data_IF_048700242384
#
_entry.id   IF_048700242384
#
_cell.length_a   1.000
_cell.length_b   1.000
_cell.length_c   1.000
_cell.angle_alpha   90.00
_cell.angle_beta   90.00
_cell.angle_gamma   90.00
#
_symmetry.space_group_name_H-M   'P 1'
#
loop_
_entity.id
_entity.type
_entity.pdbx_description
1 polymer ?
#
# COMPACT_ATOMS: atom_id res chain seq x y z
N UNK A 1 5.81 -22.28 5.58
CA UNK A 1 4.47 -22.08 6.02
C UNK A 1 4.73 -21.04 7.97
N UNK A 2 5.87 -21.15 7.81
CA UNK A 2 6.43 -19.84 9.15
C UNK A 2 5.45 -18.57 9.55
N UNK A 3 4.72 -17.85 8.44
CA UNK A 3 4.85 -16.54 8.84
C UNK A 3 3.10 -16.74 8.82
N UNK A 4 2.82 -17.63 8.65
CA UNK A 4 1.14 -18.04 9.26
C UNK A 4 0.73 -17.85 10.64
N UNK A 5 1.92 -18.89 11.10
CA UNK A 5 1.86 -18.41 12.66
C UNK A 5 1.79 -17.27 13.84
N UNK A 6 2.64 -16.83 13.39
CA UNK A 6 3.18 -15.34 13.30
C UNK A 6 2.05 -14.12 13.20
N UNK A 7 1.42 -14.15 12.01
CA UNK A 7 0.04 -13.35 11.88
C UNK A 7 -1.20 -13.89 12.78
N UNK A 8 -1.13 -15.02 12.89
CA UNK A 8 -2.22 -15.29 14.02
C UNK A 8 -1.78 -15.39 15.10
N UNK A 9 -0.66 -15.32 15.90
CA UNK A 9 -0.25 -14.64 17.11
C UNK A 9 -0.84 -13.26 17.49
N UNK A 10 -0.55 -12.62 16.35
CA UNK A 10 -0.51 -10.85 16.44
C UNK A 10 -2.23 -10.87 16.59
N UNK A 11 -3.33 -11.67 15.61
CA UNK A 11 -4.38 -11.54 15.63
C UNK A 11 -5.24 -11.85 16.77
N UNK A 12 -4.68 -12.46 17.50
CA UNK A 12 -5.04 -13.11 18.60
C UNK A 12 -4.87 -12.17 20.37
N UNK A 13 -3.62 -11.40 20.11
CA UNK A 13 -3.06 -10.16 21.31
C UNK A 13 -3.60 -9.21 20.55
N UNK A 14 -4.22 -8.81 19.51
CA UNK A 14 -4.92 -7.77 18.82
C UNK A 14 -6.42 -8.00 19.74
N UNK A 15 -7.08 -8.86 19.37
CA UNK A 15 -8.39 -9.19 19.82
C UNK A 15 -8.75 -9.47 21.32
N UNK A 16 -7.65 -9.73 22.07
CA UNK A 16 -7.90 -10.03 23.46
C UNK A 16 -8.09 -8.56 24.21
N UNK A 17 -7.68 -7.62 24.02
CA UNK A 17 -7.91 -6.58 24.90
C UNK A 17 -9.07 -5.99 24.45
N UNK A 18 -9.92 -5.69 23.39
CA UNK A 18 -11.52 -5.63 23.49
C UNK A 18 -12.20 -6.54 23.54
N UNK A 19 -12.05 -7.63 23.73
CA UNK A 19 -12.87 -9.15 24.05
C UNK A 19 -12.60 -9.17 26.03
N UNK A 20 -11.78 -8.63 26.53
CA UNK A 20 -11.20 -8.57 27.76
C UNK A 20 -12.36 -7.47 28.77
N UNK A 21 -12.29 -6.01 27.81
CA UNK A 21 -13.19 -4.89 27.79
C UNK A 21 -14.32 -5.18 27.68
N UNK A 22 -14.99 -5.86 26.35
CA UNK A 22 -16.30 -5.45 26.26
C UNK A 22 -17.06 -7.16 27.12
N UNK A 23 -16.19 -8.32 27.42
CA UNK A 23 -16.93 -9.04 27.98
C UNK A 23 -17.39 -8.50 29.43
N UNK A 24 -15.93 -8.13 30.09
CA UNK A 24 -16.37 -7.64 31.44
C UNK A 24 -17.06 -6.49 31.71
N UNK A 25 -16.77 -5.67 30.73
CA UNK A 25 -17.92 -4.38 31.50
C UNK A 25 -19.38 -5.16 30.88
N UNK A 26 -19.52 -5.49 29.37
CA UNK A 26 -21.06 -6.03 29.07
C UNK A 26 -21.35 -7.21 30.38
N UNK A 27 -20.63 -8.08 30.97
CA UNK A 27 -20.88 -9.18 32.13
C UNK A 27 -21.51 -8.15 33.66
N UNK A 28 -20.75 -7.24 33.40
CA UNK A 28 -21.42 -6.66 34.56
C UNK A 28 -22.43 -5.73 34.51
N UNK A 29 -22.72 -5.32 33.05
CA UNK A 29 -23.86 -4.71 32.90
C UNK A 29 -25.08 -5.63 32.77
N UNK A 30 -25.27 -6.86 32.78
CA UNK A 30 -26.10 -8.10 32.74
C UNK A 30 -26.25 -8.21 34.33
N UNK A 31 -25.98 -7.61 35.25
CA UNK A 31 -25.87 -8.19 36.52
C UNK A 31 -27.81 -7.13 37.03
N UNK A 32 -27.93 -5.89 36.74
CA UNK A 32 -29.37 -5.63 37.29
C UNK A 32 -30.26 -5.86 36.12
N UNK A 33 -30.22 -6.51 34.87
CA UNK A 33 -30.96 -7.40 34.54
C UNK A 33 -31.41 -8.25 34.83
N UNK A 34 -30.47 -8.90 35.06
CA UNK A 34 -30.75 -11.04 35.55
C UNK A 34 -31.83 -10.64 37.27
N UNK A 35 -31.01 -9.82 37.69
CA UNK A 35 -31.17 -10.00 39.11
C UNK A 35 -33.01 -9.76 39.51
N UNK A 36 -33.46 -9.11 38.74
CA UNK A 36 -35.28 -9.20 38.63
C UNK A 36 -35.76 -10.20 38.42
N UNK A 37 -35.18 -11.57 37.88
CA UNK A 37 -35.56 -12.68 37.11
C UNK A 37 -35.67 -14.11 37.84
N UNK A 38 -35.21 -13.81 38.88
CA UNK A 38 -34.95 -14.99 40.06
C UNK A 38 -34.58 -16.09 38.69
N UNK A 39 -33.68 -15.99 38.03
CA UNK A 39 -33.04 -16.68 37.46
C UNK A 39 -32.04 -18.37 38.30
N UNK A 40 -31.93 -19.62 37.63
CA UNK A 40 -31.01 -20.45 38.41
C UNK A 40 -29.61 -19.87 38.73
N UNK A 41 -29.33 -20.75 39.86
CA UNK A 41 -27.99 -19.86 40.50
C UNK A 41 -26.94 -20.25 39.40
N UNK A 42 -26.81 -21.54 38.00
CA UNK A 42 -26.27 -21.89 37.68
C UNK A 42 -25.84 -20.82 36.62
N UNK A 43 -26.73 -19.97 36.51
CA UNK A 43 -26.70 -18.73 35.45
C UNK A 43 -25.85 -17.39 35.60
N UNK A 44 -25.49 -17.56 36.95
CA UNK A 44 -24.68 -16.59 37.37
C UNK A 44 -23.25 -16.89 37.62
N UNK A 45 -23.24 -18.18 37.78
CA UNK A 45 -21.82 -19.07 37.42
C UNK A 45 -21.46 -18.96 36.38
N UNK A 46 -22.40 -19.21 35.45
CA UNK A 46 -21.93 -19.03 33.61
C UNK A 46 -21.52 -17.75 33.33
N UNK A 47 -22.48 -16.86 34.00
CA UNK A 47 -22.37 -15.56 33.41
C UNK A 47 -20.87 -14.93 34.29
N UNK A 48 -19.84 -15.27 35.32
CA UNK A 48 -18.33 -14.86 35.99
C UNK A 48 -17.74 -15.22 34.87
N UNK A 49 -18.21 -17.06 34.65
CA UNK A 49 -16.52 -17.86 33.88
C UNK A 49 -16.95 -17.00 32.57
N UNK A 50 -18.03 -16.66 32.06
CA UNK A 50 -18.16 -16.03 30.45
C UNK A 50 -17.75 -14.25 30.19
N UNK A 51 -18.05 -14.00 31.42
CA UNK A 51 -17.41 -12.50 31.66
C UNK A 51 -15.77 -12.32 31.91
N UNK A 52 -15.47 -13.18 32.46
CA UNK A 52 -14.07 -12.73 33.45
C UNK A 52 -12.93 -14.22 33.20
N UNK A 53 -13.39 -15.08 33.26
CA UNK A 53 -12.54 -16.50 32.57
C UNK A 53 -12.23 -16.95 31.39
N UNK A 54 -13.59 -16.27 30.56
CA UNK A 54 -13.33 -16.78 28.81
C UNK A 54 -12.85 -16.42 28.19
N UNK A 55 -12.47 -14.77 28.48
CA UNK A 55 -11.56 -14.09 27.51
C UNK A 55 -9.99 -14.59 27.66
N UNK A 56 -9.66 -14.74 28.51
CA UNK A 56 -8.20 -15.17 28.67
C UNK A 56 -8.03 -16.84 28.64
N UNK A 57 -9.12 -17.14 28.33
CA UNK A 57 -9.19 -19.24 27.89
C UNK A 57 -8.72 -18.87 26.62
N UNK A 58 -9.65 -18.26 25.77
CA UNK A 58 -9.76 -17.82 24.55
C UNK A 58 -8.47 -17.26 23.59
N UNK A 59 -7.93 -16.70 24.65
CA UNK A 59 -6.44 -16.50 24.59
C UNK A 59 -5.34 -17.49 24.21
N UNK A 60 -5.30 -17.87 25.83
CA UNK A 60 -4.73 -18.96 25.52
C UNK A 60 -5.17 -20.17 24.60
N UNK A 61 -6.22 -20.25 24.36
CA UNK A 61 -6.36 -21.78 23.68
C UNK A 61 -6.27 -21.69 21.67
N UNK A 62 -6.30 -19.71 21.62
CA UNK A 62 -5.49 -19.37 20.39
C UNK A 62 -4.39 -19.26 20.06
N UNK A 63 -3.20 -18.46 21.36
CA UNK A 63 -2.24 -18.85 21.31
C UNK A 63 -1.31 -20.26 21.20
N UNK A 64 -1.70 -21.47 21.77
CA UNK A 64 -1.29 -22.46 21.91
C UNK A 64 -1.85 -23.64 20.46
N UNK A 65 -2.62 -23.10 19.74
CA UNK A 65 -3.10 -23.55 19.04
C UNK A 65 -2.14 -23.74 17.99
N UNK A 66 -1.64 -24.92 17.51
CA UNK A 66 -1.18 -24.99 16.08
C UNK A 66 -1.51 -24.25 14.81
N UNK A 67 -2.68 -23.79 14.63
CA UNK A 67 -3.10 -22.63 13.50
C UNK A 67 -4.11 -21.15 14.81
N UNK A 68 -3.56 -20.41 14.49
CA UNK A 68 -3.96 -19.41 15.86
C UNK A 68 -5.06 -18.93 15.35
N UNK A 69 -4.94 -18.45 14.37
CA UNK A 69 -5.85 -17.69 13.69
C UNK A 69 -7.11 -18.35 13.12
N UNK A 70 -7.18 -19.50 12.92
CA UNK A 70 -8.31 -20.45 12.86
C UNK A 70 -9.25 -20.71 14.21
N UNK A 71 -8.01 -20.79 15.46
CA UNK A 71 -8.78 -20.82 16.60
C UNK A 71 -9.41 -19.81 17.46
N UNK A 72 -8.75 -18.49 16.68
CA UNK A 72 -9.31 -17.09 17.42
C UNK A 72 -10.67 -17.04 16.91
N UNK A 73 -10.90 -17.31 15.48
CA UNK A 73 -12.31 -17.21 14.41
C UNK A 73 -13.22 -17.70 14.78
N UNK A 74 -12.74 -18.99 15.71
CA UNK A 74 -13.96 -19.97 16.07
C UNK A 74 -14.43 -19.30 17.77
N UNK A 75 -13.34 -18.95 18.27
CA UNK A 75 -13.67 -17.98 19.71
C UNK A 75 -14.33 -17.36 19.40
N UNK A 76 -14.39 -16.53 18.17
CA UNK A 76 -15.23 -15.34 18.26
C UNK A 76 -16.95 -15.51 17.97
N UNK A 77 -16.90 -17.11 17.33
CA UNK A 77 -18.43 -17.60 17.28
C UNK A 77 -18.59 -17.72 18.17
N UNK A 78 -17.95 -18.11 19.85
CA UNK A 78 -18.44 -18.17 20.98
C UNK A 78 -18.67 -17.36 21.47
N UNK A 79 -18.09 -15.90 21.40
CA UNK A 79 -18.57 -14.89 22.08
C UNK A 79 -19.90 -14.47 21.21
N UNK A 80 -19.90 -14.61 19.58
CA UNK A 80 -21.23 -14.20 19.12
C UNK A 80 -22.47 -15.11 19.96
N UNK A 81 -22.20 -16.40 19.87
CA UNK A 81 -23.17 -17.30 20.64
C UNK A 81 -23.82 -17.02 21.88
N UNK A 82 -22.68 -16.57 22.78
CA UNK A 82 -22.94 -15.68 23.92
C UNK A 82 -23.22 -14.90 23.94
N UNK A 83 -23.51 -13.88 23.34
CA UNK A 83 -24.23 -12.14 23.24
C UNK A 83 -25.54 -12.87 22.64
N UNK A 84 -25.75 -13.52 21.73
CA UNK A 84 -27.37 -14.00 21.42
C UNK A 84 -27.90 -14.80 22.87
N UNK A 85 -27.04 -15.67 23.66
CA UNK A 85 -27.90 -16.52 24.45
C UNK A 85 -27.98 -15.74 25.60
N UNK A 86 -27.51 -14.27 25.98
CA UNK A 86 -27.47 -13.36 27.04
C UNK A 86 -28.38 -12.31 26.81
N UNK A 87 -28.47 -11.48 25.37
CA UNK A 87 -29.98 -11.41 24.96
C UNK A 87 -30.57 -11.58 25.23
N UNK A 88 -31.44 -12.95 25.08
CA UNK A 88 -32.29 -13.45 25.34
C UNK A 88 -32.86 -13.92 26.42
N UNK A 89 -31.52 -14.45 27.96
CA UNK A 89 -31.76 -14.35 29.29
C UNK A 89 -32.05 -13.24 29.99
N UNK A 90 -32.04 -12.22 29.78
CA UNK A 90 -32.51 -10.60 29.71
C UNK A 90 -33.58 -10.00 29.16
N UNK A 91 -34.75 -11.17 28.80
CA UNK A 91 -36.06 -11.24 28.33
C UNK A 91 -35.47 -10.02 26.76
N UNK A 92 -34.76 -9.88 26.15
CA UNK A 92 -34.93 -9.38 25.01
C UNK A 92 -34.73 -7.84 25.66
N UNK A 93 -34.83 -7.24 26.46
CA UNK A 93 -34.66 -5.87 26.83
C UNK A 93 -33.48 -4.86 25.55
N UNK A 94 -34.48 -4.37 25.04
CA UNK A 94 -33.88 -3.21 24.19
C UNK A 94 -32.69 -2.49 24.02
N UNK A 95 -32.05 -1.70 25.31
CA UNK A 95 -31.48 -1.19 25.41
C UNK A 95 -30.33 -2.14 25.67
N UNK A 96 -29.91 -3.33 26.55
CA UNK A 96 -28.78 -4.01 26.49
C UNK A 96 -28.64 -4.69 25.46
N UNK A 97 -29.71 -5.47 24.69
CA UNK A 97 -29.90 -6.23 23.29
C UNK A 97 -28.85 -5.40 22.33
N UNK A 98 -29.15 -4.46 22.33
CA UNK A 98 -28.94 -3.74 21.16
C UNK A 98 -27.48 -3.79 21.07
N UNK A 99 -26.94 -2.55 23.12
CA UNK A 99 -25.53 -3.06 23.12
C UNK A 99 -24.88 -4.35 22.37
N UNK A 100 -25.07 -5.54 22.85
CA UNK A 100 -24.77 -6.69 23.00
C UNK A 100 -24.78 -7.00 21.10
N UNK A 101 -25.56 -7.34 20.78
CA UNK A 101 -25.70 -7.09 18.88
C UNK A 101 -24.50 -5.80 18.45
N UNK A 102 -24.99 -4.80 18.91
CA UNK A 102 -23.89 -4.01 18.11
C UNK A 102 -22.37 -4.58 18.72
N UNK A 103 -21.80 -4.52 20.13
CA UNK A 103 -20.56 -5.45 20.67
C UNK A 103 -20.39 -6.54 19.38
N UNK A 104 -21.19 -7.37 19.65
CA UNK A 104 -20.51 -8.65 18.13
C UNK A 104 -20.27 -8.08 16.81
N UNK A 105 -21.08 -7.75 16.37
CA UNK A 105 -21.16 -6.79 15.07
C UNK A 105 -19.58 -6.02 14.53
N UNK A 106 -19.52 -4.98 15.42
CA UNK A 106 -18.13 -4.63 15.91
C UNK A 106 -16.96 -5.38 15.66
N UNK A 107 -16.95 -6.62 16.85
CA UNK A 107 -16.16 -7.48 16.87
C UNK A 107 -15.92 -8.37 15.70
N UNK A 108 -17.03 -8.80 14.92
CA UNK A 108 -17.48 -9.71 14.11
C UNK A 108 -16.60 -8.84 12.53
N UNK A 109 -17.00 -8.07 12.49
CA UNK A 109 -16.42 -6.98 11.40
C UNK A 109 -14.78 -6.67 11.52
N UNK A 110 -14.74 -6.06 12.48
CA UNK A 110 -13.42 -5.95 12.97
C UNK A 110 -11.89 -6.93 12.35
N UNK A 111 -12.25 -8.57 12.79
CA UNK A 111 -11.51 -9.35 12.75
C UNK A 111 -11.94 -10.40 11.37
N UNK A 112 -12.95 -10.20 11.14
CA UNK A 112 -12.88 -11.15 9.59
C UNK A 112 -14.46 -10.52 8.71
N UNK A 113 -14.19 -9.31 8.94
CA UNK A 113 -15.32 -8.55 7.49
C UNK A 113 -16.76 -9.50 7.32
N UNK A 114 -17.41 -9.23 6.76
CA UNK A 114 -18.69 -9.34 6.29
C UNK A 114 -18.88 -10.91 6.26
N UNK A 115 -17.98 -11.58 5.98
CA UNK A 115 -18.33 -13.32 6.09
C UNK A 115 -18.36 -13.50 6.95
N UNK A 116 -17.48 -13.20 8.16
CA UNK A 116 -17.65 -13.96 9.76
C UNK A 116 -18.84 -12.95 10.41
N UNK A 117 -19.12 -11.58 10.17
CA UNK A 117 -20.75 -10.86 10.37
C UNK A 117 -21.71 -11.99 10.57
N UNK A 118 -22.43 -12.41 9.64
CA UNK A 118 -23.13 -13.47 8.94
C UNK A 118 -22.89 -14.58 9.58
N UNK A 119 -21.87 -15.43 9.82
CA UNK A 119 -21.64 -16.34 10.74
C UNK A 119 -21.66 -16.30 12.42
N UNK A 120 -21.16 -15.09 12.74
CA UNK A 120 -21.61 -14.47 13.96
C UNK A 120 -23.22 -13.96 14.60
N UNK A 121 -24.14 -13.62 13.00
CA UNK A 121 -25.59 -13.25 13.61
C UNK A 121 -25.93 -14.58 13.76
N UNK A 122 -25.57 -15.96 12.47
CA UNK A 122 -26.20 -16.99 13.32
C UNK A 122 -25.93 -17.44 13.97
N UNK A 123 -24.80 -17.36 14.74
CA UNK A 123 -24.34 -17.98 16.15
C UNK A 123 -24.95 -17.03 17.13
N UNK A 124 -25.44 -15.71 17.01
CA UNK A 124 -26.18 -15.15 17.97
C UNK A 124 -27.65 -16.03 17.80
N UNK A 125 -28.48 -16.20 16.70
CA UNK A 125 -29.96 -16.54 16.55
C UNK A 125 -29.40 -18.29 17.51
N UNK A 126 -28.36 -19.14 17.25
CA UNK A 126 -28.80 -20.00 17.51
C UNK A 126 -28.42 -19.86 19.33
N UNK A 127 -27.65 -18.88 19.70
CA UNK A 127 -27.21 -18.66 21.15
C UNK A 127 -28.98 -18.14 21.66
N UNK A 128 -29.53 -17.37 21.40
CA UNK A 128 -30.71 -16.76 21.66
C UNK A 128 -31.79 -17.95 21.85
N UNK A 129 -31.70 -18.56 20.47
CA UNK A 129 -32.84 -20.21 20.86
C UNK A 129 -32.42 -20.99 21.85
N UNK A 130 -31.17 -21.26 22.04
CA UNK A 130 -30.88 -22.19 23.08
C UNK A 130 -31.03 -21.31 24.86
N UNK A 131 -31.26 -19.87 24.87
CA UNK A 131 -31.76 -19.19 26.25
C UNK A 131 -33.47 -19.41 26.22
N UNK A 132 -34.15 -18.59 25.20
CA UNK A 132 -35.51 -18.74 24.72
C UNK A 132 -36.05 -20.58 25.30
N UNK A 133 -35.20 -21.87 25.10
CA UNK A 133 -36.05 -23.05 25.55
C UNK A 133 -35.59 -23.03 26.86
N UNK A 134 -34.57 -22.68 27.54
CA UNK A 134 -34.25 -22.92 28.71
C UNK A 134 -34.97 -21.95 29.63
N UNK A 135 -35.10 -20.75 29.78
CA UNK A 135 -36.06 -19.96 30.46
C UNK A 135 -37.25 -19.14 29.79
N UNK A 136 -37.51 -20.10 28.57
CA UNK A 136 -38.86 -19.13 28.05
C UNK A 136 -38.80 -18.28 26.90
N UNK A 137 -39.74 -18.13 26.13
CA UNK A 137 -39.43 -16.78 25.33
C UNK A 137 -40.06 -15.40 25.75
N UNK A 138 -39.93 -14.28 25.95
CA UNK A 138 -39.80 -13.31 26.81
C UNK A 138 -39.53 -12.52 26.48
N UNK A 139 -40.23 -11.13 26.35
CA UNK A 139 -39.64 -9.79 25.91
C UNK A 139 -39.98 -8.68 27.37
N UNK A 140 -38.91 -7.68 27.52
CA UNK A 140 -38.92 -7.01 28.48
C UNK A 140 -38.86 -5.61 28.14
N UNK A 141 -40.01 -4.48 27.78
CA UNK A 141 -39.02 -3.17 27.40
C UNK A 141 -39.35 -2.29 28.30
N UNK A 142 -39.29 -2.16 29.85
CA UNK A 142 -38.68 -1.56 30.53
C UNK A 142 -37.34 -1.38 31.08
N UNK A 143 -36.64 -0.56 31.26
CA UNK A 143 -35.27 -0.25 31.70
C UNK A 143 -35.57 0.55 32.80
N UNK A 144 -34.77 0.32 33.59
CA UNK A 144 -34.43 1.56 35.07
C UNK A 144 -33.29 2.10 34.58
N UNK A 145 -33.23 2.92 35.94
CA UNK A 145 -32.33 3.80 35.85
C UNK A 145 -31.44 3.83 36.09
N UNK A 146 -30.85 2.74 37.10
CA UNK A 146 -29.86 1.77 37.66
C UNK A 146 -29.39 0.72 36.08
N UNK A 147 -30.11 0.31 35.36
CA UNK A 147 -29.96 -0.71 34.57
C UNK A 147 -29.19 0.24 33.64
N UNK A 148 -29.59 1.36 33.07
CA UNK A 148 -29.53 2.73 32.00
C UNK A 148 -27.76 2.91 32.50
N UNK A 149 -27.04 3.01 34.09
CA UNK A 149 -26.46 3.62 34.59
C UNK A 149 -24.86 2.55 34.10
N UNK A 150 -25.69 1.31 34.42
CA UNK A 150 -24.53 0.02 34.42
C UNK A 150 -24.33 -0.41 32.67
N UNK A 151 -25.03 0.04 31.65
CA UNK A 151 -24.86 -0.02 30.35
C UNK A 151 -23.67 1.20 30.17
N UNK A 152 -23.29 2.33 31.14
CA UNK A 152 -22.65 3.80 30.90
C UNK A 152 -21.09 3.34 30.21
N UNK A 153 -20.29 2.25 31.36
CA UNK A 153 -18.93 1.93 30.99
C UNK A 153 -18.85 1.09 29.85
N UNK A 154 -19.49 0.33 29.27
CA UNK A 154 -19.83 -0.68 28.05
C UNK A 154 -19.87 0.39 26.84
N UNK A 155 -20.73 1.06 26.72
CA UNK A 155 -21.15 1.85 25.74
C UNK A 155 -19.88 2.70 25.62
N UNK A 156 -18.83 3.42 26.22
CA UNK A 156 -18.03 4.31 25.91
C UNK A 156 -16.77 3.52 25.64
N UNK A 157 -16.32 1.95 26.72
CA UNK A 157 -15.17 1.53 27.01
C UNK A 157 -14.88 0.41 25.74
N UNK A 158 -15.92 -0.29 25.04
CA UNK A 158 -15.78 -1.14 24.38
C UNK A 158 -15.13 -0.44 23.03
N UNK A 159 -16.59 0.05 22.33
CA UNK A 159 -16.34 1.06 21.07
C UNK A 159 -15.12 1.82 21.20
N UNK A 160 -14.32 2.43 22.04
CA UNK A 160 -13.13 3.18 22.52
C UNK A 160 -11.97 2.32 22.02
N UNK A 161 -12.02 1.17 22.20
CA UNK A 161 -11.23 -0.28 22.42
C UNK A 161 -11.01 -0.80 21.13
N UNK A 162 -11.91 -0.73 20.58
CA UNK A 162 -11.93 -1.17 19.16
C UNK A 162 -11.43 -0.39 18.30
N UNK A 163 -11.95 0.96 18.59
CA UNK A 163 -11.25 2.04 17.83
C UNK A 163 -10.19 2.51 18.11
N UNK A 164 -9.07 2.39 18.76
CA UNK A 164 -7.79 2.45 18.96
C UNK A 164 -7.21 1.46 18.20
N UNK A 165 -7.84 0.26 18.58
CA UNK A 165 -7.22 -1.19 17.98
C UNK A 165 -6.98 -1.11 16.45
N UNK A 166 -8.43 -0.48 16.05
CA UNK A 166 -8.44 -0.26 14.46
C UNK A 166 -7.48 0.64 13.95
N UNK A 167 -7.41 1.53 14.52
CA UNK A 167 -6.42 2.73 14.29
C UNK A 167 -5.27 2.25 14.18
N UNK A 168 -4.75 2.05 15.21
CA UNK A 168 -3.67 0.85 14.89
C UNK A 168 -3.06 0.33 13.87
N UNK A 169 -3.98 -0.70 12.98
CA UNK A 169 -4.25 -1.25 12.65
C UNK A 169 -3.50 -0.47 10.80
N UNK A 170 -4.54 0.86 11.23
CA UNK A 170 -4.83 1.72 9.31
C UNK A 170 -3.01 1.95 9.86
N UNK A 171 -2.32 2.19 10.50
CA UNK A 171 -1.04 3.41 10.31
C UNK A 171 0.03 2.30 10.14
N UNK A 172 0.04 1.03 10.81
CA UNK A 172 0.72 -0.04 10.34
C UNK A 172 0.46 -0.81 8.79
N UNK A 173 -0.45 -0.73 8.50
CA UNK A 173 -0.48 -1.15 6.71
C UNK A 173 -0.04 0.34 6.10
N UNK A 174 -0.48 1.42 6.99
CA UNK A 174 0.10 2.58 5.80
C UNK A 174 1.32 2.63 5.65
N UNK A 175 2.12 2.15 6.65
CA UNK A 175 4.17 2.13 6.68
C UNK A 175 4.27 1.21 5.83
N UNK A 176 3.74 0.13 6.19
CA UNK A 176 4.19 -1.37 5.17
C UNK A 176 3.90 -0.86 3.93
N UNK A 177 3.04 -0.51 3.50
CA UNK A 177 2.84 0.31 1.94
C UNK A 177 3.66 1.49 1.74
N UNK A 178 4.02 1.99 2.37
CA UNK A 178 5.07 2.92 2.41
C UNK A 178 6.67 2.00 1.98
N UNK A 179 6.89 1.40 3.05
CA UNK A 179 8.12 0.62 2.86
C UNK A 179 8.47 -0.19 1.71
N UNK A 180 7.44 -0.99 1.28
CA UNK A 180 7.10 -2.07 0.34
C UNK A 180 7.51 -0.74 -1.11
N UNK A 181 6.34 0.30 -1.21
CA UNK A 181 7.10 1.52 -2.30
C UNK A 181 8.26 1.58 -2.10
N UNK A 182 9.17 2.16 -1.26
CA UNK A 182 10.38 2.65 -1.19
C UNK A 182 11.55 1.11 -1.73
N UNK A 183 11.31 0.27 -1.01
CA UNK A 183 11.85 -0.86 -1.63
C UNK A 183 11.31 -1.66 -3.34
N UNK A 184 10.51 -1.02 -3.53
CA UNK A 184 10.40 -1.06 -5.24
C UNK A 184 10.98 -0.38 -6.29
N UNK A 185 12.11 -1.19 -6.78
CA UNK A 185 13.08 -0.88 -7.79
C UNK A 185 12.54 -0.40 -9.14
N UNK A 186 11.49 -0.80 -9.23
CA UNK A 186 10.98 0.19 -10.81
C UNK A 186 9.83 0.91 -10.62
N UNK A 187 9.61 1.46 -11.52
CA UNK A 187 8.41 2.92 -11.53
C UNK A 187 7.33 2.36 -11.79
N UNK A 188 6.00 2.47 -11.25
CA UNK A 188 4.85 1.65 -11.17
C UNK A 188 4.22 1.90 -12.70
N UNK A 189 4.09 3.18 -13.33
CA UNK A 189 3.52 3.87 -14.34
C UNK A 189 4.45 2.70 -15.70
N UNK A 190 5.49 2.68 -16.31
CA UNK A 190 6.62 2.32 -16.98
C UNK A 190 6.95 1.27 -16.74
N UNK A 191 7.73 0.56 -15.69
CA UNK A 191 8.28 -1.02 -15.21
C UNK A 191 9.62 -0.89 -15.44
N UNK A 192 10.20 0.72 -15.94
CA UNK A 192 11.32 0.43 -15.67
C UNK A 192 11.94 0.74 -14.55
N UNK A 193 13.46 1.08 -14.67
CA UNK A 193 14.02 0.95 -13.11
C UNK A 193 13.19 2.22 -12.37
N UNK A 194 13.03 2.80 -11.32
CA UNK A 194 12.78 4.24 -10.64
C UNK A 194 13.86 5.34 -10.80
N UNK A 195 14.17 6.50 -10.04
CA UNK A 195 15.00 7.64 -9.81
C UNK A 195 16.29 6.58 -9.11
N UNK A 196 15.83 6.04 -7.88
CA UNK A 196 16.72 5.91 -6.83
C UNK A 196 17.50 4.69 -7.64
N UNK A 197 16.54 3.81 -7.61
CA UNK A 197 17.42 2.09 -8.48
C UNK A 197 18.03 2.78 -9.38
N UNK A 198 18.20 3.04 -10.40
CA UNK A 198 18.77 3.75 -11.35
C UNK A 198 19.67 4.61 -11.08
N UNK A 199 19.91 5.57 -10.02
CA UNK A 199 21.20 6.10 -9.48
C UNK A 199 22.01 5.42 -8.47
N UNK A 200 21.99 4.24 -8.36
CA UNK A 200 22.79 3.80 -7.62
C UNK A 200 22.99 2.53 -8.19
N UNK A 201 22.74 2.32 -9.37
CA UNK A 201 23.64 1.43 -10.57
C UNK A 201 24.00 2.61 -11.62
N UNK A 202 24.21 3.42 -11.37
CA UNK A 202 24.91 4.58 -12.09
C UNK A 202 25.81 5.03 -10.94
N UNK A 203 26.34 5.00 -10.15
CA UNK A 203 26.92 5.03 -9.05
C UNK A 203 28.04 3.65 -9.16
N UNK A 204 27.74 2.34 -9.10
CA UNK A 204 28.15 1.06 -9.29
C UNK A 204 28.87 1.30 -10.45
N UNK A 205 27.81 1.67 -11.81
CA UNK A 205 28.93 1.77 -12.96
C UNK A 205 29.71 2.42 -13.58
N UNK A 206 29.94 3.73 -12.90
CA UNK A 206 30.53 4.48 -12.36
C UNK A 206 32.44 4.41 -11.82
N UNK A 207 31.92 3.31 -11.03
CA UNK A 207 32.96 2.69 -10.16
C UNK A 207 33.60 1.65 -10.85
N UNK A 208 33.11 0.72 -11.55
CA UNK A 208 33.24 -0.78 -12.12
C UNK A 208 34.08 0.16 -13.92
N UNK A 209 33.81 1.37 -14.09
CA UNK A 209 34.42 2.22 -15.23
C UNK A 209 36.23 2.47 -14.85
N UNK A 210 35.63 3.24 -13.58
CA UNK A 210 36.72 3.30 -12.78
C UNK A 210 37.86 2.25 -13.05
N UNK A 211 37.94 1.29 -12.38
CA UNK A 211 38.86 0.39 -12.04
C UNK A 211 39.15 -0.73 -13.17
N UNK A 212 38.12 -0.59 -13.94
CA UNK A 212 38.71 -1.96 -15.24
C UNK A 212 38.43 -0.96 -16.73
N UNK A 213 38.59 0.54 -16.50
CA UNK A 213 38.80 0.73 -17.72
C UNK A 213 37.79 0.31 -18.64
N UNK A 214 36.38 0.31 -18.60
CA UNK A 214 35.05 -0.20 -19.28
C UNK A 214 35.25 1.22 -19.45
N UNK A 215 34.33 0.80 -20.80
CA UNK A 215 33.57 2.12 -21.68
C UNK A 215 32.17 2.19 -21.10
N UNK A 216 31.36 3.06 -21.27
CA UNK A 216 30.05 3.28 -21.25
C UNK A 216 29.57 4.12 -21.38
N UNK A 217 28.24 4.39 -21.77
CA UNK A 217 27.64 5.93 -22.43
C UNK A 217 25.99 5.91 -21.69
N UNK A 218 25.99 7.59 -21.02
CA UNK A 218 24.60 7.63 -20.32
C UNK A 218 23.73 8.27 -21.51
N UNK A 219 22.30 8.45 -21.64
CA UNK A 219 21.90 8.86 -22.45
C UNK A 219 20.76 9.29 -21.19
N UNK A 220 20.56 10.88 -21.41
CA UNK A 220 19.49 11.62 -20.40
C UNK A 220 17.98 12.16 -21.80
N UNK A 221 16.87 11.71 -21.47
CA UNK A 221 16.00 11.73 -22.47
C UNK A 221 14.56 12.26 -21.96
N UNK A 222 14.49 13.23 -22.64
CA UNK A 222 12.87 13.83 -22.04
C UNK A 222 11.89 14.48 -22.94
N UNK A 223 10.46 13.54 -22.97
CA UNK A 223 9.71 14.01 -24.10
C UNK A 223 9.28 15.60 -24.28
N UNK A 224 9.73 16.07 -25.26
CA UNK A 224 9.71 17.29 -25.89
C UNK A 224 7.68 17.85 -25.65
N UNK A 225 7.77 19.14 -24.80
CA UNK A 225 6.45 19.39 -25.01
C UNK A 225 5.41 18.37 -24.03
N UNK A 226 6.06 17.91 -23.38
CA UNK A 226 5.40 16.76 -22.12
C UNK A 226 4.09 17.44 -21.57
N UNK A 227 4.14 18.49 -20.63
CA UNK A 227 3.25 19.06 -19.96
C UNK A 227 2.21 20.02 -21.32
N UNK A 228 2.50 20.29 -22.34
CA UNK A 228 1.26 20.42 -23.26
C UNK A 228 0.32 19.89 -23.85
N UNK A 229 0.70 18.44 -23.78
CA UNK A 229 0.50 17.32 -23.99
C UNK A 229 -0.65 16.45 -22.60
N UNK A 230 -0.10 16.79 -21.52
CA UNK A 230 -1.15 16.89 -20.38
C UNK A 230 -2.65 17.73 -20.27
N UNK A 231 -1.79 19.04 -20.41
CA UNK A 231 -2.81 20.33 -20.64
C UNK A 231 -3.66 20.41 -21.97
N UNK A 232 -3.74 19.74 -23.13
CA UNK A 232 -4.50 19.44 -24.18
C UNK A 232 -5.50 18.53 -24.34
N UNK A 233 -4.75 16.84 -23.68
CA UNK A 233 -4.96 15.82 -24.17
C UNK A 233 -5.80 14.95 -22.70
N UNK A 234 -5.39 15.41 -21.65
CA UNK A 234 -5.59 14.89 -20.00
C UNK A 234 -4.27 13.77 -19.82
N UNK A 235 -3.89 13.70 -18.43
CA UNK A 235 -3.22 13.38 -17.97
C UNK A 235 -2.93 11.52 -18.29
N UNK A 236 -4.09 10.95 -18.75
CA UNK A 236 -4.34 9.17 -19.28
C UNK A 236 -3.72 9.50 -20.71
N UNK A 237 -3.99 10.31 -21.38
CA UNK A 237 -2.88 10.50 -22.62
C UNK A 237 -1.71 10.35 -22.33
N UNK A 238 -1.37 11.41 -21.73
CA UNK A 238 0.03 11.73 -20.88
C UNK A 238 0.80 10.36 -20.30
N UNK A 239 0.23 9.80 -19.58
CA UNK A 239 0.47 8.14 -18.92
C UNK A 239 1.04 7.19 -20.13
N UNK A 240 -0.27 7.10 -20.96
CA UNK A 240 0.28 6.51 -22.75
C UNK A 240 1.44 6.96 -23.64
N UNK A 241 1.80 8.11 -23.72
CA UNK A 241 2.82 8.32 -23.78
C UNK A 241 4.25 7.87 -23.20
N UNK A 242 4.51 8.33 -21.94
CA UNK A 242 5.04 7.36 -20.89
C UNK A 242 5.46 6.08 -21.22
N UNK A 243 3.82 5.28 -21.17
CA UNK A 243 4.22 3.47 -20.91
C UNK A 243 5.07 3.04 -22.47
N UNK A 244 4.05 4.27 -23.53
CA UNK A 244 4.73 3.83 -25.08
C UNK A 244 6.52 3.82 -24.69
N UNK A 245 7.13 5.35 -25.05
CA UNK A 245 8.71 5.65 -24.26
C UNK A 245 9.30 4.31 -24.03
N UNK A 246 8.74 3.52 -22.60
CA UNK A 246 9.23 2.51 -21.94
C UNK A 246 8.97 1.40 -22.16
N UNK A 247 8.42 0.98 -23.69
CA UNK A 247 8.26 0.12 -24.19
C UNK A 247 9.43 0.26 -25.00
N UNK A 248 9.25 1.13 -25.74
CA UNK A 248 10.57 1.29 -27.01
C UNK A 248 11.69 1.28 -26.54
N UNK A 249 11.85 1.90 -25.15
CA UNK A 249 13.24 1.68 -24.40
C UNK A 249 13.48 0.01 -24.58
N UNK A 250 12.41 -0.70 -23.74
CA UNK A 250 12.57 -1.86 -23.59
C UNK A 250 12.96 -2.61 -24.83
N UNK A 251 12.34 -2.60 -25.98
CA UNK A 251 12.23 -3.29 -27.11
C UNK A 251 14.18 -3.08 -27.72
N UNK A 252 14.37 -2.26 -27.80
CA UNK A 252 15.63 -1.33 -28.32
C UNK A 252 16.80 -1.64 -27.44
N UNK A 253 16.56 -1.92 -26.22
CA UNK A 253 17.51 -2.49 -25.39
C UNK A 253 17.68 -3.53 -25.11
N UNK A 254 19.31 -4.37 -24.87
CA UNK A 254 19.94 -5.17 -24.44
C UNK A 254 19.29 -5.11 -22.42
N UNK A 255 19.47 -6.88 -22.90
CA UNK A 255 19.19 -7.11 -21.30
C UNK A 255 20.29 -6.94 -20.24
N UNK A 256 21.33 -5.93 -20.57
CA UNK A 256 22.96 -5.37 -20.10
C UNK A 256 22.63 -3.80 -19.84
N UNK A 257 21.68 -3.09 -20.68
CA UNK A 257 21.84 -2.21 -20.82
C UNK A 257 20.77 -1.33 -19.77
N UNK A 258 20.37 -0.50 -18.57
CA UNK A 258 19.83 -0.03 -17.75
C UNK A 258 19.01 1.26 -17.99
N UNK A 259 17.62 0.69 -17.98
CA UNK A 259 16.76 2.06 -18.54
C UNK A 259 16.29 2.67 -17.31
N UNK A 260 16.02 4.16 -16.83
CA UNK A 260 14.92 3.75 -15.74
C UNK A 260 14.29 5.39 -15.83
N UNK A 261 13.36 5.51 -15.30
CA UNK A 261 12.70 7.01 -14.84
C UNK A 261 12.96 7.52 -14.25
N UNK A 262 13.72 8.82 -14.53
CA UNK A 262 14.61 9.88 -14.01
C UNK A 262 13.36 10.93 -13.08
N UNK A 263 12.57 11.48 -13.86
CA UNK A 263 11.80 12.52 -13.28
C UNK A 263 10.21 12.09 -14.06
N UNK A 264 9.51 13.18 -14.27
CA UNK A 264 8.11 13.17 -14.46
C UNK A 264 8.00 12.79 -15.93
N UNK A 265 8.82 13.47 -17.18
CA UNK A 265 9.05 13.10 -18.34
C UNK A 265 10.24 12.56 -19.40
N UNK A 266 11.42 12.52 -17.85
CA UNK A 266 12.64 12.51 -17.80
C UNK A 266 13.34 11.08 -17.75
N UNK A 267 13.76 10.14 -18.72
CA UNK A 267 14.08 9.52 -19.30
C UNK A 267 15.89 9.04 -19.13
N UNK A 268 16.02 7.94 -17.86
CA UNK A 268 17.92 7.54 -18.50
C UNK A 268 18.17 6.16 -18.87
N UNK A 269 19.53 6.29 -19.68
CA UNK A 269 19.63 4.60 -20.13
C UNK A 269 21.36 4.72 -19.50
N UNK A 270 22.00 3.64 -18.91
CA UNK A 270 23.19 3.18 -18.84
C UNK A 270 23.37 2.70 -20.25
N UNK A 271 24.26 2.57 -21.12
CA UNK A 271 24.77 1.36 -21.89
C UNK A 271 25.93 0.99 -21.67
N UNK A 272 26.57 0.19 -21.32
CA UNK A 272 27.80 -0.81 -20.78
C UNK A 272 28.61 -0.44 -21.87
N UNK A 273 29.65 -0.77 -22.13
CA UNK A 273 30.77 -1.05 -23.18
C UNK A 273 30.20 -0.74 -24.54
N UNK A 274 29.21 0.59 -24.47
CA UNK A 274 28.90 1.48 -25.70
C UNK A 274 29.94 2.52 -25.53
N UNK A 275 30.35 2.89 -27.17
CA UNK A 275 30.71 4.30 -27.71
C UNK A 275 29.53 5.31 -27.84
N UNK A 276 30.29 6.29 -27.93
CA UNK A 276 29.42 7.75 -28.16
C UNK A 276 28.47 7.16 -29.44
N UNK A 277 29.03 6.71 -30.44
CA UNK A 277 28.30 6.33 -31.51
C UNK A 277 27.35 5.56 -31.30
N UNK A 278 27.95 4.23 -31.21
CA UNK A 278 26.74 3.06 -30.94
C UNK A 278 25.30 3.72 -30.06
N UNK A 279 25.52 4.50 -29.01
CA UNK A 279 24.59 5.07 -28.34
C UNK A 279 23.79 5.62 -28.83
N UNK A 280 24.24 6.85 -29.77
CA UNK A 280 23.34 7.22 -30.63
C UNK A 280 22.91 6.84 -31.52
N UNK A 281 23.37 5.91 -32.00
CA UNK A 281 22.46 4.89 -33.20
C UNK A 281 21.65 4.10 -32.42
N UNK A 282 21.30 3.60 -31.04
CA UNK A 282 20.32 2.75 -30.36
C UNK A 282 19.37 3.93 -30.34
N UNK A 283 19.62 5.32 -29.55
CA UNK A 283 19.02 6.51 -29.62
C UNK A 283 18.02 6.70 -30.76
N UNK A 284 18.96 6.92 -32.23
CA UNK A 284 18.06 6.99 -33.33
C UNK A 284 16.97 6.55 -33.52
N UNK A 285 16.95 5.24 -33.44
CA UNK A 285 16.15 4.12 -33.36
C UNK A 285 15.07 4.36 -32.62
N UNK A 286 15.56 4.47 -31.32
CA UNK A 286 14.02 4.59 -29.91
C UNK A 286 13.67 6.07 -30.58
N UNK A 287 14.08 7.09 -30.74
CA UNK A 287 13.81 8.19 -31.54
C UNK A 287 12.71 8.03 -32.63
N UNK A 288 13.30 7.26 -33.64
CA UNK A 288 12.47 7.13 -34.80
C UNK A 288 11.08 6.59 -34.93
N UNK A 289 11.30 5.57 -33.74
CA UNK A 289 10.01 4.48 -33.44
C UNK A 289 8.95 5.76 -32.17
N UNK A 290 9.72 6.18 -31.70
CA UNK A 290 8.77 7.08 -30.87
C UNK A 290 7.48 8.20 -31.65
N UNK A 291 8.55 8.68 -32.22
CA UNK A 291 7.84 9.67 -33.87
C UNK A 291 6.65 8.98 -34.57
N UNK A 292 6.93 8.12 -34.51
CA UNK A 292 5.99 6.95 -35.27
C UNK A 292 4.57 6.55 -34.62
N UNK A 293 4.67 7.10 -33.38
CA UNK A 293 3.18 6.62 -32.22
C UNK A 293 2.23 7.57 -32.53
N UNK A 294 1.28 6.38 -32.90
CA UNK A 294 0.17 7.33 -32.78
C UNK A 294 -1.16 6.67 -31.68
N UNK A 295 -1.62 8.05 -31.39
CA UNK A 295 -2.33 7.21 -29.61
C UNK A 295 -3.82 6.98 -30.79
N UNK A 296 -4.50 6.13 -30.32
CA UNK A 296 -5.58 5.25 -30.50
C UNK A 296 -6.90 6.14 -30.97
N UNK A 297 -7.07 6.92 -29.75
CA UNK A 297 -8.39 7.61 -29.65
C UNK A 297 -7.84 9.16 -29.56
N UNK A 298 -6.76 9.70 -30.17
CA UNK A 298 -5.79 10.94 -30.43
C UNK A 298 -5.09 10.85 -31.67
N UNK A 299 -5.03 10.56 -32.75
CA UNK A 299 -4.86 9.97 -33.78
C UNK A 299 -3.54 11.74 -34.64
N UNK A 300 -4.02 12.35 -34.03
CA UNK A 300 -3.20 13.81 -34.25
C UNK A 300 -1.98 14.24 -33.27
N UNK A 301 -2.17 13.59 -32.26
CA UNK A 301 -0.68 13.80 -30.92
C UNK A 301 0.13 13.44 -32.31
N UNK A 302 1.23 14.26 -31.98
CA UNK A 302 2.79 14.15 -32.11
C UNK A 302 3.41 14.11 -31.37
N UNK A 303 4.97 13.24 -30.55
CA UNK A 303 5.53 13.16 -29.82
C UNK A 303 7.09 13.19 -30.34
N UNK A 304 7.90 13.79 -29.82
CA UNK A 304 9.42 13.85 -30.31
C UNK A 304 10.40 13.70 -28.54
N UNK A 305 11.36 13.14 -28.77
CA UNK A 305 12.28 13.27 -28.10
C UNK A 305 13.82 14.10 -27.78
N UNK A 306 13.93 14.85 -27.09
CA UNK A 306 15.44 15.19 -27.01
C UNK A 306 16.34 14.56 -25.93
N UNK A 307 17.15 14.08 -26.34
CA UNK A 307 17.89 13.26 -25.83
C UNK A 307 19.79 13.38 -25.68
N UNK A 308 20.16 13.81 -24.74
CA UNK A 308 21.94 14.20 -24.15
C UNK A 308 22.41 12.90 -24.20
N UNK A 309 23.48 12.97 -24.72
CA UNK A 309 25.08 11.67 -24.56
C UNK A 309 25.77 11.74 -24.10
N UNK A 310 26.28 11.19 -23.20
CA UNK A 310 28.13 11.52 -22.49
C UNK A 310 28.63 9.67 -22.58
N UNK A 311 29.75 10.25 -22.88
CA UNK A 311 30.58 8.60 -22.99
C UNK A 311 31.04 9.08 -21.44
N UNK A 312 31.14 7.95 -20.68
CA UNK A 312 32.32 8.04 -19.55
C UNK A 312 33.86 8.66 -19.62
N UNK A 313 34.27 9.19 -18.99
CA UNK A 313 35.96 9.74 -19.22
C UNK A 313 36.50 9.79 -17.62
N UNK A 314 37.72 9.42 -17.78
CA UNK A 314 38.72 9.14 -16.41
C UNK A 314 38.77 10.45 -15.64
N UNK A 315 38.26 11.66 -16.11
CA UNK A 315 38.60 13.04 -15.73
C UNK A 315 37.06 13.07 -15.02
N UNK A 316 35.90 12.58 -14.89
CA UNK A 316 34.70 12.83 -14.14
C UNK A 316 35.51 12.22 -13.28
N UNK A 317 35.03 13.60 -11.76
CA UNK A 317 35.33 13.28 -10.34
C UNK A 317 34.24 12.21 -9.58
N UNK A 318 32.97 12.24 -10.45
CA UNK A 318 31.83 10.99 -9.70
C UNK A 318 30.67 11.10 -10.94
N UNK A 319 30.14 10.13 -10.61
CA UNK A 319 28.84 9.72 -11.07
C UNK A 319 28.23 11.17 -11.29
N UNK A 320 28.07 11.58 -10.77
CA UNK A 320 27.34 12.98 -10.43
C UNK A 320 27.81 13.70 -12.05
N UNK A 321 29.02 14.40 -12.13
CA UNK A 321 29.85 15.22 -13.06
C UNK A 321 29.20 14.11 -14.67
N UNK A 322 29.68 12.99 -14.56
CA UNK A 322 29.16 12.11 -15.64
C UNK A 322 27.81 12.61 -16.18
N UNK A 323 26.79 12.08 -15.05
CA UNK A 323 25.42 12.77 -15.33
C UNK A 323 25.46 14.11 -16.08
N UNK A 324 25.94 15.07 -15.08
CA UNK A 324 25.70 16.42 -15.31
C UNK A 324 26.16 17.17 -17.41
N UNK A 325 27.11 15.94 -17.47
CA UNK A 325 27.59 16.44 -18.91
C UNK A 325 26.03 15.71 -19.71
N UNK A 326 25.87 14.63 -19.59
CA UNK A 326 24.89 14.72 -20.05
C UNK A 326 23.51 15.12 -20.20
N UNK A 327 23.14 16.02 -18.93
CA UNK A 327 22.35 16.77 -18.76
C UNK A 327 22.51 17.85 -20.01
N UNK A 328 23.97 18.41 -19.76
CA UNK A 328 24.19 20.03 -20.83
C UNK A 328 24.14 19.58 -22.20
N UNK A 329 24.05 18.09 -22.41
CA UNK A 329 24.07 17.87 -24.04
C UNK A 329 22.73 18.02 -24.49
N UNK A 330 21.53 17.45 -23.32
CA UNK A 330 20.26 17.37 -23.69
C UNK A 330 19.64 19.20 -23.09
N UNK A 331 20.45 19.97 -22.78
CA UNK A 331 19.75 21.33 -22.71
C UNK A 331 20.24 22.25 -23.84
N UNK A 332 21.17 21.72 -24.72
CA UNK A 332 21.92 21.80 -25.89
C UNK A 332 20.33 21.12 -26.70
N UNK A 333 20.39 20.41 -26.88
CA UNK A 333 18.79 19.54 -27.87
C UNK A 333 17.77 20.30 -27.43
N UNK A 334 17.25 20.65 -26.33
CA UNK A 334 16.18 21.39 -26.28
C UNK A 334 16.47 22.81 -26.37
N UNK A 335 17.66 23.63 -26.51
CA UNK A 335 17.43 24.58 -27.27
C UNK A 335 18.28 24.80 -28.69
N UNK A 336 18.32 24.10 -28.97
CA UNK A 336 18.68 24.15 -31.00
C UNK A 336 17.32 23.77 -31.67
N UNK A 337 16.46 23.45 -31.03
CA UNK A 337 15.15 23.49 -32.12
C UNK A 337 14.52 21.46 -31.09
N UNK A 338 15.06 21.03 -30.27
CA UNK A 338 14.29 19.22 -29.91
C UNK A 338 14.24 18.27 -30.97
N UNK A 339 14.14 17.23 -30.80
CA UNK A 339 13.46 16.02 -31.71
C UNK A 339 15.16 16.22 -32.16
N UNK A 340 16.13 15.84 -31.14
CA UNK A 340 17.54 15.37 -31.84
C UNK A 340 18.32 15.00 -30.38
N UNK A 341 19.26 14.15 -30.82
CA UNK A 341 20.70 14.08 -29.74
C UNK A 341 21.78 14.59 -29.80
N UNK A 342 22.29 15.47 -28.77
CA UNK A 342 23.38 16.24 -29.05
C UNK A 342 24.35 15.31 -28.18
N UNK A 343 25.41 15.63 -27.93
CA UNK A 343 26.81 15.04 -27.23
C UNK A 343 27.52 15.53 -26.09
N UNK A 344 27.96 15.01 -25.37
CA UNK A 344 29.17 15.65 -24.57
C UNK A 344 30.60 15.90 -25.26
N UNK A 345 30.58 16.65 -24.95
CA UNK A 345 32.20 16.72 -25.62
C UNK A 345 32.73 17.06 -26.77
N UNK A 346 31.48 17.31 -27.81
CA UNK A 346 32.06 17.17 -29.22
C UNK A 346 30.90 18.57 -29.97
N UNK A 347 30.11 18.85 -29.40
CA UNK A 347 29.23 20.06 -30.27
C UNK A 347 29.38 21.50 -29.56
N UNK A 348 30.63 21.83 -28.00
CA UNK A 348 30.88 22.50 -27.66
C UNK A 348 32.22 23.50 -28.48
N UNK A 349 32.14 22.62 -29.36
CA UNK A 349 33.88 23.37 -30.13
C UNK A 349 33.02 23.97 -31.56
N UNK A 350 31.88 23.84 -31.55
CA UNK A 350 31.21 24.45 -32.91
C UNK A 350 30.49 25.39 -32.76
N UNK A 351 30.51 26.57 -31.92
CA UNK A 351 30.00 28.00 -31.44
C UNK A 351 31.32 28.71 -31.07
N UNK A 352 32.75 28.14 -31.14
CA UNK A 352 33.97 28.95 -30.98
C UNK A 352 34.70 29.20 -32.53
N UNK A 353 33.68 29.83 -33.84
CA UNK A 353 34.69 30.25 -34.71
C UNK A 353 34.95 31.68 -34.39
N UNK A 354 36.20 32.19 -34.75
CA UNK A 354 36.52 33.57 -34.59
C UNK A 354 35.95 34.46 -35.45
N UNK A 355 34.99 35.77 -35.14
CA UNK A 355 35.06 36.79 -35.83
C UNK A 355 35.84 37.34 -36.16
N UNK A 356 36.27 37.34 -37.50
CA UNK A 356 37.44 37.45 -38.48
C UNK A 356 37.58 39.58 -38.26
N UNK A 357 38.65 39.73 -37.55
CA UNK A 357 38.49 41.41 -37.66
C UNK A 357 39.37 41.79 -38.57
N UNK A 358 39.23 42.20 -39.80
CA UNK A 358 39.72 42.80 -40.82
C UNK A 358 38.97 43.12 -42.11
N UNK A 359 38.12 43.81 -42.60
CA UNK A 359 37.92 44.07 -43.66
C UNK A 359 37.45 45.64 -44.05
N UNK A 360 38.61 46.54 -44.17
CA UNK A 360 38.91 48.12 -44.33
C UNK A 360 38.24 48.33 -45.66
#
# INVERSE_FOLDING_TARGET
MDNQRGKGLSFARRIYTPRAIGSGFGGLALIPFLYPLDIPIWTWALLLVNAFVWPHLAYQLSTRSAYPYKAERRNILVDSLGGGFWAASIQFNPLLTVIIISMMMMHNVAAGGPKLLLRGALAQVIGALVSCLLFGASFNAHTSNLQVYACLPVLILYPFSVGMVSYGLAIKLAEHKSTLRALSRTDSLTGLLNHGSWKDLLQLKFQKCQQNQSSATLALIDIDHFKHINDTFGHLVGDSVLRQLSTELQQNLRAEDLAGRYGGDEFCVILPNRSLSQAKEIMERVSQVFCDFRHAAEPELRVSLSVGLASYRLEYEDASAWLNEADKALYIAKKTGRNKICTGAADLLFDSAPIDPLST
#
